data_IF_506934879495
#
_entry.id   IF_506934879495
#
_cell.length_a   1.000
_cell.length_b   1.000
_cell.length_c   1.000
_cell.angle_alpha   90.00
_cell.angle_beta   90.00
_cell.angle_gamma   90.00
#
_symmetry.space_group_name_H-M   'P 1'
#
loop_
_entity.id
_entity.type
_entity.pdbx_description
1 polymer ?
#
# COMPACT_ATOMS: atom_id res chain seq x y z
N UNK A 1 -36.07 -6.70 -6.49
CA UNK A 1 -35.49 -7.78 -7.04
C UNK A 1 -34.11 -7.79 -7.74
N UNK A 2 -32.79 -7.86 -7.07
CA UNK A 2 -31.42 -7.86 -7.74
C UNK A 2 -31.66 -7.59 -9.39
N UNK A 3 -30.40 -6.25 -9.61
CA UNK A 3 -29.55 -6.55 -11.05
C UNK A 3 -28.27 -6.68 -10.59
N UNK A 4 -27.99 -7.53 -10.99
CA UNK A 4 -26.34 -7.72 -10.59
C UNK A 4 -25.75 -7.65 -12.26
N UNK A 5 -24.99 -6.31 -12.41
CA UNK A 5 -23.50 -6.16 -13.37
C UNK A 5 -22.51 -6.34 -12.71
N UNK A 6 -21.72 -6.95 -12.89
CA UNK A 6 -20.85 -7.99 -13.87
C UNK A 6 -19.71 -6.99 -14.47
N UNK A 7 -18.47 -7.42 -13.86
CA UNK A 7 -17.23 -6.88 -14.60
C UNK A 7 -16.37 -8.41 -14.46
N UNK A 8 -16.39 -8.59 -15.83
CA UNK A 8 -15.30 -9.43 -16.50
C UNK A 8 -14.94 -11.00 -15.77
N UNK A 9 -15.48 -11.56 -16.49
CA UNK A 9 -15.29 -13.53 -16.68
C UNK A 9 -15.04 -13.14 -18.02
N UNK A 10 -13.22 -13.97 -18.47
CA UNK A 10 -12.94 -14.20 -19.40
C UNK A 10 -11.40 -15.03 -19.00
N UNK A 11 -10.79 -16.18 -18.90
CA UNK A 11 -10.77 -17.23 -19.88
C UNK A 11 -10.52 -18.26 -18.95
N UNK A 12 -10.03 -19.63 -18.94
CA UNK A 12 -9.49 -20.16 -19.62
C UNK A 12 -10.10 -21.95 -19.11
N UNK A 13 -10.35 -22.69 -20.44
CA UNK A 13 -10.82 -23.93 -20.54
C UNK A 13 -10.09 -24.81 -21.21
N UNK A 14 -9.31 -25.95 -20.51
CA UNK A 14 -8.55 -26.72 -20.98
C UNK A 14 -8.74 -27.77 -22.52
N UNK A 15 -7.74 -28.01 -23.40
CA UNK A 15 -7.82 -29.44 -24.33
C UNK A 15 -6.29 -29.62 -24.47
N UNK A 16 -6.10 -31.42 -23.62
CA UNK A 16 -5.00 -31.81 -23.65
C UNK A 16 -4.86 -32.40 -25.20
N UNK A 17 -3.58 -32.40 -25.95
CA UNK A 17 -3.26 -33.59 -26.25
C UNK A 17 -1.56 -33.75 -27.18
N UNK A 18 -0.52 -34.16 -27.42
CA UNK A 18 0.15 -34.15 -28.25
C UNK A 18 2.15 -33.81 -27.95
N UNK A 19 3.07 -35.12 -27.63
CA UNK A 19 3.89 -34.82 -27.54
C UNK A 19 4.73 -34.67 -28.96
N UNK A 20 5.95 -33.65 -29.26
CA UNK A 20 7.19 -33.74 -29.52
C UNK A 20 8.32 -32.91 -29.21
N UNK A 21 9.23 -32.88 -28.52
CA UNK A 21 10.50 -32.30 -28.34
C UNK A 21 10.98 -31.60 -29.76
N UNK A 22 11.74 -30.36 -29.41
CA UNK A 22 12.78 -29.98 -30.05
C UNK A 22 13.23 -28.30 -29.31
N UNK A 23 14.35 -28.71 -28.42
CA UNK A 23 14.37 -27.63 -27.63
C UNK A 23 15.86 -26.75 -28.20
N UNK A 24 14.61 -25.46 -28.69
CA UNK A 24 15.58 -24.16 -29.14
C UNK A 24 14.99 -23.52 -28.22
N UNK A 25 16.22 -23.03 -26.93
CA UNK A 25 16.57 -22.45 -25.58
C UNK A 25 16.25 -20.64 -26.18
N UNK A 26 15.10 -20.20 -26.63
CA UNK A 26 15.00 -19.13 -26.76
C UNK A 26 14.77 -17.97 -25.56
N UNK A 27 15.49 -17.58 -25.53
CA UNK A 27 16.13 -16.21 -24.35
C UNK A 27 14.97 -15.53 -24.23
N UNK A 28 13.58 -15.22 -24.31
CA UNK A 28 12.98 -14.05 -23.58
C UNK A 28 13.80 -13.94 -22.34
N UNK A 29 14.29 -12.91 -22.37
CA UNK A 29 14.91 -12.12 -21.37
C UNK A 29 13.55 -11.78 -20.35
N UNK A 30 12.57 -11.94 -19.30
CA UNK A 30 11.90 -11.23 -18.63
C UNK A 30 12.99 -9.62 -18.63
N UNK A 31 12.46 -8.79 -18.99
CA UNK A 31 12.64 -7.25 -18.72
C UNK A 31 12.56 -6.96 -17.55
N UNK A 32 13.52 -7.64 -16.43
CA UNK A 32 13.08 -6.49 -15.33
C UNK A 32 14.79 -5.73 -15.48
N UNK A 33 14.39 -4.44 -15.83
CA UNK A 33 15.36 -3.46 -16.08
C UNK A 33 16.05 -3.40 -14.82
N UNK A 34 17.55 -4.17 -14.29
CA UNK A 34 18.12 -3.33 -13.17
C UNK A 34 18.77 -2.00 -13.49
N UNK A 35 18.19 -1.14 -13.44
CA UNK A 35 18.21 0.24 -13.25
C UNK A 35 19.67 0.78 -12.77
N UNK A 36 21.09 0.40 -13.48
CA UNK A 36 21.92 1.14 -12.97
C UNK A 36 22.10 2.53 -12.42
N UNK A 37 22.54 2.54 -11.06
CA UNK A 37 22.64 4.01 -10.85
C UNK A 37 23.87 3.71 -9.01
N UNK A 38 22.72 4.73 -8.09
CA UNK A 38 23.85 5.28 -6.79
C UNK A 38 22.73 5.26 -5.87
N UNK A 39 22.66 5.23 -4.58
CA UNK A 39 22.26 5.47 -3.60
C UNK A 39 22.96 7.08 -2.73
N UNK A 40 22.21 7.56 -2.58
CA UNK A 40 22.51 9.09 -1.45
C UNK A 40 21.25 9.28 -0.48
N UNK A 41 22.21 9.31 0.96
CA UNK A 41 21.49 9.66 2.08
C UNK A 41 21.20 11.49 2.36
N UNK A 42 19.95 11.71 2.42
CA UNK A 42 19.65 13.28 3.21
C UNK A 42 18.71 12.85 4.07
N UNK A 43 19.58 13.25 5.35
CA UNK A 43 18.43 13.56 6.71
C UNK A 43 18.58 11.64 7.08
N UNK A 44 17.56 11.31 6.67
CA UNK A 44 17.01 10.21 7.73
C UNK A 44 15.91 9.55 6.53
N UNK A 45 16.36 9.78 5.14
CA UNK A 45 15.69 9.46 3.79
C UNK A 45 17.11 8.90 2.81
N UNK A 46 16.69 7.80 2.46
CA UNK A 46 17.43 7.44 1.39
C UNK A 46 16.77 7.74 -0.22
N UNK A 47 17.77 8.05 -0.57
CA UNK A 47 17.27 8.60 -2.49
C UNK A 47 18.07 7.34 -3.33
N UNK A 48 17.28 7.03 -4.80
CA UNK A 48 17.87 6.40 -5.45
C UNK A 48 18.19 7.44 -7.30
N UNK A 49 19.38 7.16 -7.86
CA UNK A 49 19.82 7.93 -8.33
C UNK A 49 20.08 7.16 -9.93
N UNK A 50 19.27 7.03 -10.82
CA UNK A 50 19.71 6.14 -12.04
C UNK A 50 20.83 6.87 -12.52
N UNK A 51 21.56 6.37 -13.66
CA UNK A 51 22.39 6.23 -14.82
C UNK A 51 22.17 7.01 -15.47
N UNK A 52 20.60 6.47 -15.81
CA UNK A 52 19.93 6.27 -17.07
C UNK A 52 19.13 7.80 -17.13
N UNK A 53 18.28 7.82 -15.77
CA UNK A 53 17.22 9.34 -15.51
C UNK A 53 17.82 10.08 -14.91
N UNK A 54 17.96 11.10 -15.16
CA UNK A 54 18.88 12.17 -14.42
C UNK A 54 17.86 13.43 -13.68
N UNK A 55 16.33 12.96 -13.88
CA UNK A 55 15.41 13.74 -12.79
C UNK A 55 14.82 13.46 -11.71
N UNK A 56 14.28 12.11 -12.11
CA UNK A 56 13.66 11.60 -10.68
C UNK A 56 13.33 9.73 -11.50
N UNK A 57 13.37 8.95 -9.99
CA UNK A 57 13.47 7.12 -10.71
C UNK A 57 11.93 7.13 -9.54
N UNK A 58 11.33 6.55 -10.05
CA UNK A 58 10.11 5.41 -10.02
C UNK A 58 10.15 3.97 -10.42
N UNK A 59 10.65 3.07 -9.23
CA UNK A 59 10.57 1.33 -9.57
C UNK A 59 11.40 0.51 -8.48
N UNK A 60 11.89 -0.42 -8.63
CA UNK A 60 12.02 -1.44 -8.27
C UNK A 60 13.37 -1.40 -8.47
N UNK A 61 14.14 -0.99 -7.39
CA UNK A 61 15.39 -1.58 -7.33
C UNK A 61 16.33 -2.54 -6.62
N UNK A 62 16.98 -3.45 -7.51
CA UNK A 62 17.86 -4.83 -6.55
C UNK A 62 19.26 -3.82 -5.77
N UNK A 63 19.47 -4.59 -4.76
CA UNK A 63 20.47 -4.19 -4.15
C UNK A 63 21.51 -5.00 -4.73
N UNK A 64 23.02 -4.31 -5.44
CA UNK A 64 24.12 -5.53 -5.69
C UNK A 64 24.55 -5.98 -4.33
N UNK A 65 24.88 -5.46 -3.20
CA UNK A 65 25.47 -5.76 -2.02
C UNK A 65 24.71 -6.91 -1.67
N UNK A 66 23.47 -7.13 -1.35
CA UNK A 66 22.84 -8.06 -0.17
C UNK A 66 21.17 -8.60 -1.05
N UNK A 67 21.33 -8.79 -2.33
CA UNK A 67 20.18 -9.32 -3.08
C UNK A 67 18.79 -8.48 -2.94
N UNK A 68 18.89 -7.69 -2.16
CA UNK A 68 17.65 -7.37 -1.63
C UNK A 68 16.96 -6.25 -2.18
N UNK A 69 15.68 -6.28 -2.43
CA UNK A 69 14.81 -5.42 -3.30
C UNK A 69 14.43 -4.18 -2.30
N UNK A 70 14.03 -3.34 -3.11
CA UNK A 70 13.82 -1.42 -2.78
C UNK A 70 13.05 -1.07 -3.37
N UNK A 71 11.95 -0.26 -3.43
CA UNK A 71 11.15 0.56 -3.64
C UNK A 71 11.21 2.03 -3.73
N UNK A 72 11.67 2.71 -4.88
CA UNK A 72 11.58 4.12 -5.08
C UNK A 72 10.82 4.75 -5.65
N UNK A 73 9.78 5.92 -5.11
CA UNK A 73 8.94 6.82 -5.52
C UNK A 73 9.44 8.12 -5.65
N UNK A 74 9.49 8.71 -6.85
CA UNK A 74 10.33 9.86 -7.43
C UNK A 74 11.61 9.94 -6.77
N UNK A 75 12.05 8.94 -6.89
CA UNK A 75 13.77 8.90 -5.94
C UNK A 75 13.81 8.79 -4.72
N UNK A 76 12.72 8.59 -3.86
CA UNK A 76 13.08 8.50 -2.84
C UNK A 76 12.62 6.57 -2.14
N UNK A 77 13.41 6.64 -0.89
CA UNK A 77 13.21 4.83 -0.67
C UNK A 77 11.77 5.19 -0.34
N UNK A 78 10.67 3.99 -0.10
CA UNK A 78 9.77 3.60 0.89
C UNK A 78 9.89 3.05 1.44
N UNK A 79 9.05 2.84 2.47
CA UNK A 79 8.54 2.12 3.56
C UNK A 79 6.91 1.97 3.93
N UNK A 80 6.54 0.50 4.67
CA UNK A 80 5.34 0.33 4.56
C UNK A 80 4.71 -0.63 3.19
N UNK A 81 3.69 0.00 3.04
CA UNK A 81 2.84 -0.94 2.45
C UNK A 81 2.78 -0.25 0.62
N UNK A 82 3.62 -0.78 -0.28
CA UNK A 82 3.29 -0.10 -1.81
C UNK A 82 1.96 -0.98 -2.58
N UNK A 83 1.44 -0.50 -3.58
CA UNK A 83 1.23 -1.19 -4.50
C UNK A 83 1.65 -0.61 -5.91
N UNK A 84 2.13 -1.51 -6.70
CA UNK A 84 2.75 -1.33 -7.95
C UNK A 84 2.41 -2.67 -8.90
N UNK A 85 2.16 -2.03 -10.29
CA UNK A 85 1.45 -2.22 -11.62
C UNK A 85 0.35 -3.27 -10.72
N UNK A 86 -0.82 -3.21 -10.26
CA UNK A 86 -1.73 -3.83 -9.35
C UNK A 86 -1.38 -4.79 -8.39
N UNK A 87 -0.21 -4.86 -7.63
CA UNK A 87 0.24 -5.85 -6.58
C UNK A 87 0.43 -5.37 -5.78
N UNK A 88 -0.03 -5.97 -4.36
CA UNK A 88 0.60 -4.76 -3.16
C UNK A 88 2.14 -5.76 -2.62
N UNK A 89 3.13 -4.69 -1.80
CA UNK A 89 4.18 -5.27 -1.64
C UNK A 89 4.42 -4.49 -0.26
N UNK A 90 4.97 -5.06 0.33
CA UNK A 90 5.27 -4.60 1.98
C UNK A 90 7.05 -4.66 2.20
N UNK A 91 7.45 -3.21 2.69
CA UNK A 91 8.83 -2.79 2.48
C UNK A 91 9.24 -2.50 4.07
N UNK A 92 10.39 -3.53 4.66
CA UNK A 92 10.20 -3.51 5.90
C UNK A 92 10.82 -1.92 6.20
N UNK A 93 11.34 -1.62 7.83
CA UNK A 93 11.55 -0.16 8.57
C UNK A 93 13.17 0.05 7.66
N UNK A 94 14.02 -0.66 6.99
CA UNK A 94 15.10 -0.69 6.09
C UNK A 94 14.93 -0.19 5.20
N UNK A 95 13.55 -0.45 4.19
CA UNK A 95 13.25 -0.52 2.89
C UNK A 95 13.13 -1.80 2.33
N UNK A 96 13.53 -2.70 3.10
CA UNK A 96 14.29 -4.18 2.08
C UNK A 96 12.60 -4.88 1.95
N UNK A 97 12.26 -5.32 0.67
CA UNK A 97 11.24 -5.84 0.57
C UNK A 97 10.78 -7.10 1.73
N UNK A 98 9.71 -7.34 2.03
CA UNK A 98 9.02 -8.38 2.61
C UNK A 98 9.01 -9.93 1.65
N UNK A 99 9.07 -11.20 1.76
CA UNK A 99 8.95 -12.47 0.99
C UNK A 99 8.61 -13.20 2.09
N UNK A 100 7.75 -14.11 1.76
CA UNK A 100 7.45 -15.41 2.63
C UNK A 100 7.16 -15.45 3.55
N UNK A 101 6.31 -14.10 4.33
CA UNK A 101 6.08 -13.70 5.50
C UNK A 101 4.74 -13.97 5.55
N UNK A 102 4.50 -13.49 6.80
CA UNK A 102 2.85 -12.14 7.26
C UNK A 102 3.19 -11.16 7.88
N UNK A 103 2.38 -9.83 7.24
CA UNK A 103 2.65 -9.03 7.86
C UNK A 103 1.47 -8.48 7.89
N UNK A 104 0.63 -8.61 9.33
CA UNK A 104 -0.44 -8.38 9.86
C UNK A 104 -1.44 -9.26 9.57
N UNK A 105 -2.38 -8.82 8.82
CA UNK A 105 -3.41 -10.28 8.15
C UNK A 105 -2.58 -10.35 6.55
N UNK A 106 -1.93 -10.07 5.96
CA UNK A 106 -1.56 -10.90 4.88
C UNK A 106 0.18 -11.86 4.72
N UNK A 107 -0.44 -12.42 3.74
CA UNK A 107 0.68 -12.91 3.22
C UNK A 107 1.51 -12.70 2.47
N UNK A 108 2.82 -12.11 2.33
CA UNK A 108 3.58 -11.89 1.16
C UNK A 108 4.17 -13.51 0.67
N UNK A 109 3.86 -13.47 -0.81
CA UNK A 109 4.34 -14.56 -2.00
C UNK A 109 6.23 -14.52 -1.92
N UNK A 110 6.37 -15.45 -2.68
CA UNK A 110 7.96 -15.92 -2.87
C UNK A 110 8.55 -14.40 -3.84
N UNK A 111 7.52 -13.77 -4.46
CA UNK A 111 7.34 -12.39 -5.44
C UNK A 111 7.80 -11.43 -4.55
N UNK A 112 7.86 -11.53 -3.43
CA UNK A 112 7.08 -10.05 -2.61
C UNK A 112 5.92 -9.94 -2.64
N UNK A 113 4.86 -10.17 -3.55
CA UNK A 113 3.34 -9.68 -3.94
C UNK A 113 2.53 -10.21 -2.58
N UNK A 114 2.02 -9.70 -1.96
CA UNK A 114 0.61 -10.21 -1.19
C UNK A 114 -0.57 -10.93 -1.75
N UNK A 115 -0.46 -11.98 -1.15
CA UNK A 115 -1.16 -13.18 -1.74
C UNK A 115 -2.75 -12.99 -1.82
N UNK A 116 -3.50 -12.63 -2.68
CA UNK A 116 -5.04 -12.24 -3.26
C UNK A 116 -5.88 -13.39 -3.44
N UNK A 117 -6.93 -14.13 -2.83
CA UNK A 117 -7.69 -15.11 -3.33
C UNK A 117 -7.10 -16.06 -3.67
N UNK A 118 -6.20 -16.42 -2.82
CA UNK A 118 -5.38 -17.25 -2.78
C UNK A 118 -5.30 -18.34 -1.32
N UNK A 119 -4.67 -19.23 -1.43
CA UNK A 119 -4.21 -19.92 -0.22
C UNK A 119 -2.40 -20.06 -0.08
N UNK A 120 -2.55 -19.60 1.58
CA UNK A 120 -1.02 -19.49 1.94
C UNK A 120 -0.36 -20.98 2.10
N UNK A 121 1.13 -21.02 2.32
CA UNK A 121 1.26 -21.92 2.52
C UNK A 121 1.38 -22.99 4.05
N UNK A 122 0.52 -22.43 5.04
CA UNK A 122 0.29 -22.97 5.66
C UNK A 122 -1.38 -23.44 5.73
N UNK A 123 -1.49 -23.23 4.38
CA UNK A 123 -2.90 -23.98 4.20
C UNK A 123 -4.16 -22.51 4.59
N UNK A 124 -3.86 -21.46 4.84
CA UNK A 124 -5.01 -20.59 5.05
C UNK A 124 -5.41 -19.62 3.70
N UNK A 125 -6.71 -19.41 4.00
CA UNK A 125 -6.93 -18.31 2.50
C UNK A 125 -7.30 -17.23 2.58
N UNK A 126 -6.59 -16.34 1.98
CA UNK A 126 -6.80 -14.84 1.15
C UNK A 126 -8.07 -14.40 0.41
N UNK A 127 -8.39 -13.58 1.26
CA UNK A 127 -9.80 -12.84 0.47
C UNK A 127 -9.29 -11.57 -0.83
N UNK A 128 -10.18 -11.50 -1.37
CA UNK A 128 -10.52 -10.61 -2.49
C UNK A 128 -9.48 -8.95 -2.25
N UNK A 129 -9.27 -9.14 -1.14
CA UNK A 129 -8.29 -7.54 -0.48
C UNK A 129 -7.26 -7.97 -0.01
N UNK A 130 -7.47 -9.21 -0.13
CA UNK A 130 -5.85 -10.22 0.21
C UNK A 130 -5.90 -10.28 1.87
N UNK A 131 -6.96 -9.70 2.86
CA UNK A 131 -6.69 -10.20 4.10
C UNK A 131 -6.81 -11.71 4.37
N UNK A 132 -6.50 -12.32 5.24
CA UNK A 132 -6.89 -13.88 5.81
C UNK A 132 -8.65 -13.74 5.44
N UNK A 133 -8.95 -14.78 5.34
CA UNK A 133 -10.46 -14.82 5.57
C UNK A 133 -10.56 -15.74 6.98
N UNK A 134 -11.38 -15.01 7.70
CA UNK A 134 -12.92 -15.79 8.96
C UNK A 134 -13.89 -15.37 8.70
N UNK A 135 -14.19 -17.17 9.00
CA UNK A 135 -15.77 -17.35 9.11
C UNK A 135 -16.35 -17.39 7.60
N UNK A 136 -14.97 -17.04 6.40
CA UNK A 136 -15.82 -17.06 5.25
C UNK A 136 -15.60 -15.92 4.88
N UNK A 137 -15.35 -14.91 5.35
CA UNK A 137 -14.84 -13.44 5.04
C UNK A 137 -14.00 -12.67 5.36
N UNK A 138 -13.35 -11.76 4.79
CA UNK A 138 -12.38 -11.21 4.80
C UNK A 138 -12.53 -10.74 6.44
N UNK A 139 -10.95 -10.79 6.89
CA UNK A 139 -10.46 -10.36 8.17
C UNK A 139 -10.55 -8.51 8.16
N UNK A 140 -10.31 -7.94 7.10
CA UNK A 140 -10.13 -6.51 6.67
C UNK A 140 -11.25 -6.03 6.24
N UNK A 141 -12.06 -5.87 6.15
CA UNK A 141 -13.33 -5.52 5.53
C UNK A 141 -13.80 -4.21 5.65
N UNK A 142 -13.64 -3.43 4.73
CA UNK A 142 -14.12 -2.32 4.71
C UNK A 142 -15.63 -1.85 3.78
N UNK A 143 -16.29 -0.99 4.29
CA UNK A 143 -17.78 -0.81 3.74
C UNK A 143 -17.36 0.03 2.51
N UNK A 144 -18.28 -0.19 1.64
CA UNK A 144 -18.44 0.54 -0.19
C UNK A 144 -18.02 1.94 0.35
N UNK A 145 -18.62 2.72 1.53
CA UNK A 145 -18.97 4.02 1.68
C UNK A 145 -17.12 4.68 2.29
N UNK A 146 -16.80 3.72 3.08
CA UNK A 146 -15.69 3.89 3.19
C UNK A 146 -14.49 3.93 2.28
N UNK A 147 -14.55 2.67 1.64
CA UNK A 147 -13.44 2.13 0.46
C UNK A 147 -13.28 3.82 -0.29
N UNK A 148 -13.86 4.48 -0.66
CA UNK A 148 -13.68 5.60 -1.80
C UNK A 148 -12.60 5.81 -2.11
N UNK A 149 -11.70 6.16 -1.24
CA UNK A 149 -10.60 7.02 -0.88
C UNK A 149 -9.55 6.02 -1.32
N UNK A 150 -9.20 4.76 -1.26
CA UNK A 150 -8.48 3.55 -1.71
C UNK A 150 -8.24 4.11 -3.12
N UNK A 151 -9.19 4.11 -4.18
CA UNK A 151 -8.96 4.31 -5.80
C UNK A 151 -8.57 5.73 -5.69
N UNK A 152 -8.93 6.82 -4.73
CA UNK A 152 -8.13 7.74 -4.84
C UNK A 152 -6.50 8.10 -4.31
N UNK A 153 -6.27 7.18 -3.18
CA UNK A 153 -4.96 7.22 -3.15
C UNK A 153 -3.84 6.07 -3.92
N UNK A 154 -4.47 5.28 -4.92
CA UNK A 154 -4.04 4.74 -5.84
C UNK A 154 -3.63 5.35 -6.90
N UNK A 155 -4.44 5.74 -7.42
CA UNK A 155 -4.57 7.00 -8.80
C UNK A 155 -3.73 8.69 -7.71
N UNK A 156 -3.62 8.51 -6.76
CA UNK A 156 -2.78 9.90 -6.52
C UNK A 156 -1.72 9.65 -5.30
N UNK A 157 -0.89 8.62 -5.38
CA UNK A 157 -0.88 8.20 -4.38
C UNK A 157 0.45 9.59 -3.38
N UNK A 158 0.68 10.52 -3.59
CA UNK A 158 1.27 11.82 -2.94
C UNK A 158 0.26 13.13 -2.82
N UNK A 159 -1.21 12.61 -2.67
CA UNK A 159 -2.56 13.49 -2.43
C UNK A 159 -2.11 13.95 -1.14
N UNK A 160 -2.51 15.06 -0.71
CA UNK A 160 -2.35 15.95 0.45
C UNK A 160 -3.67 15.66 1.35
N UNK A 161 -3.07 15.07 2.82
CA UNK A 161 -4.67 14.82 2.87
C UNK A 161 -4.46 15.68 4.69
N UNK A 162 -5.92 15.94 4.85
CA UNK A 162 -6.37 16.86 6.06
C UNK A 162 -7.47 16.17 6.81
N UNK A 163 -7.29 15.54 8.31
CA UNK A 163 -7.96 15.38 9.01
C UNK A 163 -8.60 16.53 10.11
N UNK A 164 -9.51 16.57 9.65
CA UNK A 164 -10.43 18.11 10.53
C UNK A 164 -10.88 17.51 12.15
N UNK A 165 -11.09 18.37 12.79
CA UNK A 165 -10.95 18.54 14.49
C UNK A 165 -12.11 17.05 14.43
N UNK A 166 -11.36 15.88 15.42
CA UNK A 166 -11.97 14.84 15.42
C UNK A 166 -12.62 15.32 16.29
N UNK A 167 -13.43 15.73 16.79
CA UNK A 167 -14.91 16.00 17.56
C UNK A 167 -15.76 14.47 17.81
N UNK A 168 -15.47 13.33 16.65
CA UNK A 168 -16.02 12.29 16.43
C UNK A 168 -14.91 11.43 15.95
N UNK A 169 -14.55 10.45 16.88
CA UNK A 169 -13.41 9.23 16.32
C UNK A 169 -14.49 7.83 16.67
N UNK A 170 -14.67 6.76 16.19
CA UNK A 170 -15.36 5.60 16.91
C UNK A 170 -14.69 4.37 16.36
N UNK A 171 -14.50 3.80 17.02
CA UNK A 171 -14.13 2.69 17.10
C UNK A 171 -14.87 0.91 16.50
N UNK A 172 -14.82 0.57 15.41
CA UNK A 172 -15.29 -0.36 14.81
C UNK A 172 -14.95 -1.71 15.17
N UNK A 173 -15.33 -2.72 15.19
CA UNK A 173 -15.08 -4.27 15.20
C UNK A 173 -15.47 -4.74 13.76
N UNK A 174 -14.34 -4.79 12.87
CA UNK A 174 -14.58 -6.01 11.60
C UNK A 174 -14.30 -7.21 11.68
N UNK A 175 -15.52 -8.31 11.70
CA UNK A 175 -14.52 -9.33 11.92
C UNK A 175 -13.60 -10.17 12.58
N UNK A 176 -13.46 -9.49 14.14
CA UNK A 176 -12.44 -9.42 14.47
C UNK A 176 -11.35 -8.52 14.60
N UNK A 177 -11.73 -7.88 13.76
CA UNK A 177 -10.03 -7.00 13.47
C UNK A 177 -10.87 -5.49 13.69
N UNK A 178 -10.01 -4.77 14.67
CA UNK A 178 -10.51 -3.51 15.56
C UNK A 178 -9.86 -2.06 14.55
N UNK A 179 -10.64 -1.46 14.09
CA UNK A 179 -10.33 -0.43 13.41
C UNK A 179 -10.91 0.93 13.55
N UNK A 180 -10.20 2.40 13.69
CA UNK A 180 -10.64 3.35 13.80
C UNK A 180 -11.51 4.21 12.55
N UNK A 181 -12.75 4.85 12.68
CA UNK A 181 -13.23 5.71 11.53
C UNK A 181 -13.12 6.92 11.90
N UNK A 182 -12.62 7.67 11.21
CA UNK A 182 -12.39 8.82 11.02
C UNK A 182 -13.10 9.82 10.31
N UNK A 183 -14.14 10.89 10.50
CA UNK A 183 -15.31 11.19 10.12
C UNK A 183 -15.02 12.04 8.93
N UNK A 184 -13.73 13.14 8.89
CA UNK A 184 -13.79 14.10 7.95
C UNK A 184 -12.49 13.75 7.83
N UNK A 185 -12.03 13.38 6.68
CA UNK A 185 -10.43 13.25 5.69
C UNK A 185 -11.36 14.20 4.77
N UNK A 186 -10.09 15.08 3.98
CA UNK A 186 -9.77 15.37 2.52
C UNK A 186 -8.74 15.06 2.05
N UNK A 187 -8.65 14.65 0.70
CA UNK A 187 -7.76 14.25 0.47
C UNK A 187 -7.95 15.24 -1.11
N UNK A 188 -6.22 16.51 -1.35
CA UNK A 188 -5.39 17.35 -2.52
C UNK A 188 -5.30 16.64 -2.75
N UNK A 189 -4.89 17.12 -4.78
CA UNK A 189 -4.32 16.84 -5.42
C UNK A 189 -2.78 17.27 -5.17
N UNK A 190 -2.00 17.10 -5.25
CA UNK A 190 -0.15 17.76 -4.45
C UNK A 190 -0.18 19.61 -5.69
N UNK A 191 -0.62 19.20 -6.72
CA UNK A 191 0.16 20.03 -8.25
C UNK A 191 -1.56 21.05 -8.12
N UNK A 192 -2.33 20.38 -8.34
CA UNK A 192 -3.48 21.36 -8.38
C UNK A 192 -4.57 21.94 -7.43
N UNK A 193 -3.80 21.44 -6.26
CA UNK A 193 -5.30 21.76 -4.74
C UNK A 193 -6.23 21.43 -5.26
N UNK A 194 -6.74 20.78 -6.11
CA UNK A 194 -8.07 19.77 -6.65
C UNK A 194 -8.40 19.46 -5.55
N UNK A 195 -9.92 19.20 -5.19
CA UNK A 195 -10.19 18.14 -3.75
C UNK A 195 -10.87 17.19 -4.35
N UNK A 196 -9.99 16.15 -4.41
CA UNK A 196 -10.38 14.58 -4.84
C UNK A 196 -10.84 13.35 -3.82
N UNK A 197 -11.28 14.07 -2.48
CA UNK A 197 -11.84 12.79 -1.70
C UNK A 197 -12.25 13.89 -0.59
N UNK A 198 -13.49 13.70 -0.29
CA UNK A 198 -13.92 14.07 0.78
C UNK A 198 -14.90 13.05 2.15
N UNK A 199 -14.89 12.76 2.99
CA UNK A 199 -15.26 11.53 3.67
C UNK A 199 -14.71 10.85 5.05
N UNK A 200 -15.25 10.01 5.47
CA UNK A 200 -14.62 8.80 6.13
C UNK A 200 -13.51 8.41 5.86
N UNK A 201 -12.36 8.23 6.99
CA UNK A 201 -11.34 7.63 6.57
C UNK A 201 -10.89 6.11 8.14
N UNK A 202 -10.91 5.27 7.34
CA UNK A 202 -10.35 3.91 8.07
C UNK A 202 -8.87 4.22 8.35
N UNK A 203 -8.31 3.79 9.75
CA UNK A 203 -7.13 3.81 10.19
C UNK A 203 -7.25 2.35 10.84
N UNK A 204 -6.02 2.10 10.42
CA UNK A 204 -5.45 0.74 11.18
C UNK A 204 -5.83 0.66 13.24
N UNK A 205 -6.07 0.15 13.95
CA UNK A 205 -5.59 0.65 15.23
C UNK A 205 -4.44 1.15 15.78
N UNK A 206 -3.89 0.88 15.18
CA UNK A 206 -2.04 1.09 15.41
C UNK A 206 -1.51 2.07 14.21
N UNK A 207 -2.10 2.40 13.45
CA UNK A 207 -1.75 3.79 12.57
C UNK A 207 -0.78 4.32 13.37
N UNK A 208 0.08 5.18 12.73
CA UNK A 208 1.08 6.27 13.12
C UNK A 208 1.24 7.18 12.32
N UNK A 209 0.94 8.32 12.91
CA UNK A 209 0.81 9.83 11.83
C UNK A 209 2.36 10.86 12.51
N UNK A 210 2.76 11.33 11.82
CA UNK A 210 3.70 12.27 11.66
C UNK A 210 2.74 13.43 11.96
N UNK A 211 3.34 14.14 13.31
CA UNK A 211 2.60 15.17 13.70
C UNK A 211 3.68 16.29 13.94
N UNK A 212 3.29 17.59 13.04
CA UNK A 212 4.28 18.64 13.61
C UNK A 212 3.46 19.57 14.49
N UNK A 213 4.26 19.90 15.33
CA UNK A 213 3.32 20.99 16.80
C UNK A 213 4.20 22.06 16.68
N UNK A 214 4.64 22.32 15.05
CA UNK A 214 5.52 23.95 15.33
C UNK A 214 6.53 23.96 16.01
N UNK A 215 7.44 22.80 16.49
CA UNK A 215 8.58 22.95 17.37
C UNK A 215 9.31 22.03 16.98
N UNK A 216 8.55 20.42 17.00
CA UNK A 216 9.22 19.31 16.75
C UNK A 216 8.15 18.39 16.18
N UNK A 217 8.93 17.32 15.48
CA UNK A 217 8.00 16.52 14.85
C UNK A 217 7.81 15.05 15.88
N UNK A 218 6.67 14.70 15.69
CA UNK A 218 6.45 13.30 16.61
C UNK A 218 5.40 12.73 15.96
N UNK A 219 5.50 11.18 16.43
CA UNK A 219 5.20 10.43 16.14
C UNK A 219 3.97 10.07 16.84
N UNK A 220 2.94 9.98 16.72
CA UNK A 220 0.89 10.37 17.67
C UNK A 220 0.60 8.89 16.99
N UNK A 221 -0.02 8.26 17.70
CA UNK A 221 -1.29 6.98 17.60
C UNK A 221 -2.44 7.98 16.91
N UNK A 222 -3.40 6.84 16.40
CA UNK A 222 -4.67 6.92 15.97
C UNK A 222 -5.80 8.00 17.01
N UNK A 223 -5.31 7.46 18.13
CA UNK A 223 -6.02 7.80 19.08
C UNK A 223 -6.14 9.28 19.93
N UNK A 224 -4.67 9.56 19.44
CA UNK A 224 -3.96 10.82 20.35
C UNK A 224 -4.49 12.26 18.93
N UNK A 225 -5.43 11.95 17.86
CA UNK A 225 -5.96 12.46 17.36
C UNK A 225 -7.39 13.10 18.13
N UNK A 226 -7.92 12.48 18.57
CA UNK A 226 -8.89 12.91 19.92
C UNK A 226 -8.73 14.50 20.36
N UNK A 227 -7.60 14.84 20.67
CA UNK A 227 -7.12 15.68 22.15
C UNK A 227 -6.50 16.62 20.14
N UNK A 228 -5.89 16.49 19.41
CA UNK A 228 -5.72 17.35 18.11
C UNK A 228 -6.89 18.15 17.33
N UNK A 229 -6.70 19.62 17.00
CA UNK A 229 -7.78 20.17 16.47
C UNK A 229 -7.73 19.84 14.96
N UNK A 230 -6.72 19.19 14.71
CA UNK A 230 -7.09 18.84 13.24
C UNK A 230 -5.27 18.09 12.98
N UNK A 231 -4.97 17.26 11.61
CA UNK A 231 -3.99 16.95 11.38
C UNK A 231 -3.56 16.94 9.51
N UNK A 232 -2.53 17.38 8.93
CA UNK A 232 -2.12 17.50 7.54
C UNK A 232 -1.13 16.43 7.42
N UNK A 233 -1.31 15.87 6.23
CA UNK A 233 -0.52 14.75 5.61
C UNK A 233 0.08 15.05 4.52
N UNK A 234 1.89 14.66 4.45
CA UNK A 234 1.87 15.21 2.52
C UNK A 234 1.55 13.82 2.19
N UNK A 235 1.17 12.85 2.56
CA UNK A 235 0.84 11.58 1.90
C UNK A 235 0.06 10.24 3.35
N UNK A 236 -0.63 9.22 2.26
CA UNK A 236 -1.47 8.67 3.05
C UNK A 236 -0.74 7.19 3.11
N UNK A 237 -0.61 6.34 3.59
CA UNK A 237 0.00 5.15 3.07
C UNK A 237 -1.35 3.79 3.90
N UNK A 238 -1.79 2.91 2.91
CA UNK A 238 -3.04 2.09 3.18
C UNK A 238 -1.95 1.02 3.03
N UNK A 239 -3.01 -0.25 3.71
CA UNK A 239 -2.69 -1.58 3.42
C UNK A 239 -3.50 -2.31 2.28
N UNK A 240 -3.40 -3.48 1.65
CA UNK A 240 -3.90 -3.92 0.83
C UNK A 240 -5.70 -3.98 1.19
N UNK A 241 -6.11 -3.79 2.30
CA UNK A 241 -7.69 -3.90 3.08
C UNK A 241 -8.04 -2.66 2.47
N UNK A 242 -7.24 -1.49 2.46
CA UNK A 242 -7.01 0.22 2.14
C UNK A 242 -7.65 0.70 3.53
N UNK A 243 -6.99 0.50 4.75
CA UNK A 243 -6.88 0.71 5.63
C UNK A 243 -5.76 1.79 5.91
N UNK A 244 -5.79 3.00 6.50
CA UNK A 244 -4.65 3.53 6.47
C UNK A 244 -3.98 3.58 8.09
N UNK A 245 -2.27 2.82 7.43
CA UNK A 245 -1.17 2.48 8.09
C UNK A 245 -0.21 3.54 8.71
N UNK A 246 0.03 4.85 7.93
CA UNK A 246 0.54 5.56 8.22
C UNK A 246 0.35 6.86 7.22
N UNK A 247 0.70 7.90 8.18
CA UNK A 247 0.24 9.47 7.61
C UNK A 247 1.73 9.90 7.67
N UNK A 248 2.60 10.29 6.45
CA UNK A 248 3.75 10.67 6.74
C UNK A 248 3.58 12.36 6.68
N UNK A 249 4.61 13.61 6.84
CA UNK A 249 4.33 14.67 6.39
C UNK A 249 3.37 15.52 7.69
N UNK A 250 4.19 15.88 8.87
CA UNK A 250 2.78 16.74 9.18
C UNK A 250 3.39 17.90 8.74
N UNK A 251 2.29 18.75 8.20
CA UNK A 251 2.82 20.30 7.71
C UNK A 251 1.85 21.19 8.37
N UNK A 252 2.08 22.66 8.53
CA UNK A 252 1.79 23.64 9.13
C UNK A 252 0.15 24.08 8.58
#
# INVERSE_FOLDING_TARGET
MRVQKGYQKNICRRFLSGMAFLFLFFLMGTGISHAEGRWEQEGQSWYYYSSDNKESYTGWVQSSTDGRWYFCLNSKMQTGWVSWNGKWYFLNSDGAMAEKQYVGNFYLGEDGAALISAETPDQRKTSENGSLLRKGKPMQELNEKTAKYISVLMEHPDAKAFFDSPNQLSLEEGNGYPFVIFKKMSLYDRKSGELLYAGDAAFHKNAVIEYNNGSEKKMISVMDLMMIRGVAGERVFIDPAGYITYVAGGVE
#
